data_IF_378329528826
#
_entry.id   IF_378329528826
#
_cell.length_a   1.000
_cell.length_b   1.000
_cell.length_c   1.000
_cell.angle_alpha   90.00
_cell.angle_beta   90.00
_cell.angle_gamma   90.00
#
_symmetry.space_group_name_H-M   'P 1'
#
loop_
_entity.id
_entity.type
_entity.pdbx_description
1 polymer ?
#
# COMPACT_ATOMS: atom_id res chain seq x y z
N UNK A 1 12.28 -31.70 -6.12
CA UNK A 1 12.03 -30.20 -7.02
C UNK A 1 13.03 -30.19 -8.16
N UNK A 2 12.82 -29.88 -9.20
CA UNK A 2 13.97 -29.61 -10.19
C UNK A 2 14.41 -28.11 -10.56
N UNK A 3 15.41 -27.66 -10.53
CA UNK A 3 15.62 -26.31 -10.49
C UNK A 3 15.09 -25.73 -11.23
N UNK A 4 14.62 -24.53 -11.88
CA UNK A 4 14.36 -23.93 -13.28
C UNK A 4 15.49 -23.78 -14.15
N UNK A 5 15.17 -24.38 -15.53
CA UNK A 5 16.21 -24.25 -16.48
C UNK A 5 16.39 -22.76 -17.38
N UNK A 6 16.07 -21.64 -16.53
CA UNK A 6 16.29 -19.97 -16.81
C UNK A 6 15.65 -19.05 -15.40
N UNK A 7 15.27 -17.99 -15.97
CA UNK A 7 14.77 -17.04 -14.82
C UNK A 7 13.47 -17.04 -14.74
N UNK A 8 12.65 -16.90 -13.69
CA UNK A 8 10.94 -17.66 -13.41
C UNK A 8 10.56 -16.03 -14.24
N UNK A 9 9.78 -16.59 -15.63
CA UNK A 9 8.46 -15.80 -16.03
C UNK A 9 7.76 -15.13 -15.36
N UNK A 10 7.62 -13.73 -15.65
CA UNK A 10 6.48 -12.91 -14.48
C UNK A 10 5.05 -13.68 -14.27
N UNK A 11 5.00 -14.04 -15.78
CA UNK A 11 3.61 -14.95 -15.76
C UNK A 11 3.65 -16.32 -14.68
N UNK A 12 4.49 -17.04 -14.29
CA UNK A 12 5.10 -17.85 -13.56
C UNK A 12 4.57 -17.55 -12.20
N UNK A 13 5.22 -16.36 -11.76
CA UNK A 13 5.04 -15.52 -10.70
C UNK A 13 3.53 -15.54 -10.18
N UNK A 14 2.64 -14.23 -11.61
CA UNK A 14 1.37 -14.43 -11.43
C UNK A 14 0.26 -15.93 -11.31
N UNK A 15 0.68 -16.91 -11.69
CA UNK A 15 -0.13 -17.93 -12.01
C UNK A 15 -0.25 -18.49 -10.43
N UNK A 16 1.26 -18.51 -10.03
CA UNK A 16 1.85 -19.30 -8.69
C UNK A 16 0.56 -18.34 -7.04
N UNK A 17 0.85 -17.29 -8.19
CA UNK A 17 0.32 -16.26 -6.99
C UNK A 17 -1.17 -16.25 -6.53
N UNK A 18 -2.23 -16.69 -7.92
CA UNK A 18 -3.08 -16.54 -8.34
C UNK A 18 -3.76 -18.14 -7.86
N UNK A 19 -2.90 -19.10 -8.18
CA UNK A 19 -3.32 -20.54 -7.34
C UNK A 19 -3.66 -19.98 -5.95
N UNK A 20 -2.43 -20.22 -5.46
CA UNK A 20 -2.62 -19.89 -3.59
C UNK A 20 -3.54 -19.05 -3.25
N UNK A 21 -3.89 -17.52 -3.96
CA UNK A 21 -4.79 -16.63 -3.67
C UNK A 21 -6.55 -17.34 -3.93
N UNK A 22 -6.76 -18.11 -4.69
CA UNK A 22 -8.10 -19.15 -4.78
C UNK A 22 -7.98 -19.99 -3.45
N UNK A 23 -7.30 -20.70 -3.26
CA UNK A 23 -6.97 -21.61 -1.78
C UNK A 23 -6.97 -20.83 -0.80
N UNK A 24 -6.79 -19.35 -0.13
CA UNK A 24 -6.81 -19.20 1.26
C UNK A 24 -7.62 -18.16 1.79
N UNK A 25 -9.15 -18.25 0.35
CA UNK A 25 -10.51 -17.65 1.46
C UNK A 25 -10.20 -16.03 1.67
N UNK A 26 -9.10 -15.55 0.74
CA UNK A 26 -8.71 -14.36 1.69
C UNK A 26 -9.61 -12.78 0.70
N UNK A 27 -10.37 -13.36 -0.36
CA UNK A 27 -11.04 -12.26 -1.14
C UNK A 27 -10.28 -11.60 -1.95
N UNK A 28 -9.14 -11.95 -2.18
CA UNK A 28 -8.02 -10.82 -2.81
C UNK A 28 -8.34 -10.63 -4.40
N UNK A 29 -8.45 -9.09 -4.06
CA UNK A 29 -8.75 -8.63 -6.08
C UNK A 29 -8.08 -9.00 -6.96
N UNK A 30 -8.36 -9.25 -7.64
CA UNK A 30 -7.38 -9.61 -8.94
C UNK A 30 -6.28 -9.09 -9.33
N UNK A 31 -5.22 -8.41 -8.74
CA UNK A 31 -4.45 -7.27 -8.47
C UNK A 31 -3.36 -7.70 -9.12
N UNK A 32 -2.38 -9.53 -8.71
CA UNK A 32 -1.79 -10.05 -9.04
C UNK A 32 -0.71 -9.97 -7.80
N UNK A 33 0.77 -10.38 -7.89
CA UNK A 33 1.94 -10.44 -6.83
C UNK A 33 1.70 -8.59 -6.14
N UNK A 34 1.79 -8.00 -7.24
CA UNK A 34 1.75 -6.52 -6.74
C UNK A 34 1.08 -6.15 -5.72
N UNK A 35 -0.09 -6.59 -5.54
CA UNK A 35 -0.78 -6.57 -4.26
C UNK A 35 -0.97 -6.46 -2.79
N UNK A 36 0.29 -7.99 -2.46
CA UNK A 36 1.50 -8.18 -1.51
C UNK A 36 2.17 -6.72 -1.53
N UNK A 37 2.58 -6.67 -2.27
CA UNK A 37 4.14 -5.88 -2.24
C UNK A 37 2.80 -3.89 -1.51
N UNK A 38 2.24 -3.90 -2.00
CA UNK A 38 1.18 -2.81 -1.60
C UNK A 38 0.60 -3.05 -0.09
N UNK A 39 0.07 -4.01 0.20
CA UNK A 39 0.11 -4.53 1.53
C UNK A 39 0.50 -4.63 2.61
N UNK A 40 2.13 -4.98 2.21
CA UNK A 40 3.04 -4.75 3.47
C UNK A 40 3.43 -3.31 3.44
N UNK A 41 4.08 -2.12 2.12
CA UNK A 41 3.90 -0.85 2.36
C UNK A 41 3.07 -0.29 3.25
N UNK A 42 1.63 -0.90 3.22
CA UNK A 42 0.57 -0.14 3.56
C UNK A 42 0.39 0.00 5.20
N UNK A 43 1.17 -1.50 5.29
CA UNK A 43 1.46 -1.94 7.07
C UNK A 43 2.50 -1.62 7.55
N UNK A 44 3.36 -1.00 7.13
CA UNK A 44 4.78 -0.27 7.33
C UNK A 44 4.27 1.00 8.01
N UNK A 45 3.33 1.96 6.76
CA UNK A 45 3.08 2.94 6.90
C UNK A 45 2.08 2.77 8.20
N UNK A 46 1.41 2.62 8.45
CA UNK A 46 0.38 2.30 9.52
C UNK A 46 0.86 2.08 10.69
N UNK A 47 1.89 1.06 10.79
CA UNK A 47 2.69 1.02 12.35
C UNK A 47 3.85 2.45 12.18
N UNK A 48 3.54 2.86 11.59
CA UNK A 48 4.31 4.60 12.26
C UNK A 48 6.24 4.63 11.00
N UNK A 49 6.18 3.80 9.98
CA UNK A 49 7.75 3.61 9.73
C UNK A 49 7.59 4.86 8.85
N UNK A 50 8.74 5.38 8.76
CA UNK A 50 9.08 6.55 7.76
C UNK A 50 9.16 6.56 6.63
N UNK A 51 8.47 7.40 5.69
CA UNK A 51 8.19 6.89 4.07
C UNK A 51 9.62 6.70 3.35
N UNK A 52 10.94 7.23 3.82
CA UNK A 52 12.04 7.05 3.27
C UNK A 52 12.54 5.41 3.63
N UNK A 53 12.41 4.95 5.22
CA UNK A 53 12.79 3.65 5.29
C UNK A 53 11.60 2.97 4.64
N UNK A 54 10.29 3.19 4.29
CA UNK A 54 9.56 2.05 3.42
C UNK A 54 10.00 1.82 2.06
N UNK A 55 10.56 3.33 1.48
CA UNK A 55 11.00 3.05 0.03
C UNK A 55 12.39 2.47 -0.11
N UNK A 56 13.41 2.51 1.08
CA UNK A 56 14.20 1.88 1.28
C UNK A 56 14.45 0.37 1.13
N UNK A 57 13.19 -0.01 2.29
CA UNK A 57 12.99 -1.73 2.39
C UNK A 57 12.40 -1.92 0.69
N UNK A 58 11.77 -1.63 -0.02
CA UNK A 58 11.10 -1.73 -0.94
C UNK A 58 12.10 -1.13 -2.41
N UNK A 59 12.67 -0.53 -2.41
CA UNK A 59 13.94 -1.11 -3.07
C UNK A 59 13.44 0.71 -4.52
N UNK A 60 12.85 1.40 -3.63
CA UNK A 60 11.91 2.84 -4.66
C UNK A 60 13.38 3.72 -4.59
N UNK A 61 13.12 3.77 -6.31
CA UNK A 61 14.14 4.81 -6.45
C UNK A 61 14.14 6.61 -6.71
N UNK A 62 12.72 6.15 -6.66
CA UNK A 62 12.13 7.42 -6.41
C UNK A 62 11.14 7.90 -5.48
N UNK A 63 11.10 9.06 -4.87
CA UNK A 63 9.87 9.25 -3.61
C UNK A 63 8.64 9.08 -3.93
N UNK A 64 8.97 9.82 -5.35
CA UNK A 64 6.93 9.59 -5.94
C UNK A 64 6.78 8.01 -6.20
N UNK A 65 7.17 7.08 -5.89
CA UNK A 65 6.83 5.49 -6.25
C UNK A 65 6.07 5.47 -4.63
N UNK A 66 6.54 6.16 -3.76
CA UNK A 66 6.66 5.70 -2.24
C UNK A 66 5.48 6.44 -1.50
N UNK A 67 5.33 7.89 -2.41
CA UNK A 67 4.55 8.68 -1.61
C UNK A 67 3.00 8.04 -2.03
N UNK A 68 2.61 7.29 -3.32
CA UNK A 68 1.44 6.52 -3.60
C UNK A 68 1.10 5.98 -2.64
N UNK A 69 1.54 5.42 -1.31
CA UNK A 69 0.56 4.52 -0.60
C UNK A 69 0.18 5.43 0.49
N UNK A 70 0.69 6.55 0.67
CA UNK A 70 0.27 7.91 1.58
C UNK A 70 -1.03 8.13 1.35
N UNK A 71 -1.30 7.93 -0.05
CA UNK A 71 -3.20 8.22 -0.42
C UNK A 71 -4.19 7.18 -0.01
N UNK A 72 -3.07 5.97 1.07
CA UNK A 72 -4.35 4.79 1.05
C UNK A 72 -4.60 5.41 2.86
N UNK A 73 -3.24 5.72 3.42
CA UNK A 73 -3.97 5.93 4.77
C UNK A 73 -4.34 7.47 5.22
N UNK A 74 -5.41 7.77 4.60
CA UNK A 74 -6.08 8.72 4.95
C UNK A 74 -6.87 8.98 5.70
N UNK A 75 -6.93 7.86 6.35
CA UNK A 75 -7.29 7.98 8.07
C UNK A 75 -6.03 8.73 8.61
N UNK A 76 -5.30 7.70 9.33
CA UNK A 76 -3.88 8.58 9.61
C UNK A 76 -3.27 9.69 9.61
N UNK A 77 -3.48 10.32 8.19
CA UNK A 77 -2.93 11.52 7.89
C UNK A 77 -4.40 12.53 8.33
N UNK A 78 -5.80 11.97 9.36
CA UNK A 78 -6.49 12.94 9.66
C UNK A 78 -5.96 13.30 11.28
N UNK A 79 -5.33 12.24 11.75
CA UNK A 79 -5.04 12.20 13.01
C UNK A 79 -3.95 13.69 13.19
N UNK A 80 -2.93 13.67 12.20
CA UNK A 80 -2.30 14.95 11.88
C UNK A 80 -2.91 16.26 11.31
N UNK A 81 -4.11 16.42 10.79
CA UNK A 81 -4.33 17.49 10.44
C UNK A 81 -4.83 18.46 11.14
N UNK A 82 -3.91 19.50 10.55
CA UNK A 82 -4.19 20.94 11.45
C UNK A 82 -5.39 21.57 11.43
N UNK A 83 -6.00 22.37 12.28
CA UNK A 83 -7.42 22.78 12.53
C UNK A 83 -8.08 23.31 11.10
N UNK A 84 -8.96 23.33 10.68
CA UNK A 84 -9.12 24.21 9.38
C UNK A 84 -9.27 25.36 10.04
N UNK A 85 -8.48 26.81 9.86
CA UNK A 85 -9.23 27.89 10.02
C UNK A 85 -10.16 28.12 9.96
N UNK A 86 -10.81 28.53 10.82
CA UNK A 86 -12.26 28.99 11.01
C UNK A 86 -11.84 30.84 10.50
N UNK A 87 -12.45 30.84 9.29
CA UNK A 87 -13.00 31.87 8.11
C UNK A 87 -14.10 32.81 9.28
N UNK A 88 -13.79 33.96 9.47
CA UNK A 88 -14.49 34.70 10.27
C UNK A 88 -15.85 34.89 9.25
N UNK A 89 -17.24 34.23 9.98
CA UNK A 89 -18.14 34.77 9.10
C UNK A 89 -19.14 33.27 9.14
N UNK A 90 -18.29 32.00 9.68
CA UNK A 90 -18.87 30.87 9.10
C UNK A 90 -20.11 30.35 10.96
N UNK A 91 -21.28 30.55 10.29
CA UNK A 91 -22.58 30.07 11.45
C UNK A 91 -22.29 28.58 11.64
N UNK A 92 -22.35 28.46 12.89
CA UNK A 92 -22.73 26.87 13.32
C UNK A 92 -23.90 26.44 12.74
N UNK A 93 -23.97 25.51 12.63
CA UNK A 93 -25.25 24.56 11.82
C UNK A 93 -25.09 23.55 13.19
N UNK A 94 -26.04 23.23 13.70
CA UNK A 94 -26.05 22.40 14.85
C UNK A 94 -27.39 21.33 14.30
N UNK A 95 -27.00 20.55 14.85
CA UNK A 95 -26.89 18.75 14.11
C UNK A 95 -28.75 18.59 14.06
#
# INVERSE_FOLDING_TARGET
MRAPIGPLTPDAVKRAFRSWSRRSDLGIPSQGPHCMRHAYAVNLLKNGTALKTIGDILGHRCAESTVTYLRLATDDLRDVALSVPRMPGQREVRP
#
